data_IF_193459327150
#
_entry.id   IF_193459327150
#
_cell.length_a   1.000
_cell.length_b   1.000
_cell.length_c   1.000
_cell.angle_alpha   90.00
_cell.angle_beta   90.00
_cell.angle_gamma   90.00
#
_symmetry.space_group_name_H-M   'P 1'
#
loop_
_entity.id
_entity.type
_entity.pdbx_description
1 polymer ?
#
# COMPACT_ATOMS: atom_id res chain seq x y z
N UNK A 1 13.31 22.61 12.15
CA UNK A 1 12.08 22.16 11.35
C UNK A 1 10.87 22.66 13.25
N UNK A 2 9.94 23.30 12.69
CA UNK A 2 8.80 23.50 13.25
C UNK A 2 8.29 22.90 13.74
N UNK A 3 7.48 23.16 15.06
CA UNK A 3 6.27 21.78 15.38
C UNK A 3 5.44 22.89 15.69
N UNK A 4 3.78 22.55 15.27
CA UNK A 4 2.35 22.93 15.53
C UNK A 4 1.98 22.03 16.77
N UNK A 5 0.96 23.46 17.32
CA UNK A 5 0.08 22.55 17.78
C UNK A 5 -1.42 21.71 17.71
N UNK A 6 -1.19 22.15 16.68
CA UNK A 6 -2.27 20.96 15.42
C UNK A 6 -2.43 21.48 14.42
N UNK A 7 -3.14 20.45 13.62
CA UNK A 7 -3.51 20.48 11.78
C UNK A 7 -3.60 21.70 11.72
N UNK A 8 -4.91 22.37 11.96
CA UNK A 8 -5.12 23.75 11.50
C UNK A 8 -3.62 24.66 11.51
N UNK A 9 -2.76 24.81 12.67
CA UNK A 9 -1.84 25.58 12.50
C UNK A 9 -1.01 25.11 11.37
N UNK A 10 -0.45 23.21 11.32
CA UNK A 10 0.71 23.09 10.08
C UNK A 10 -0.03 23.42 8.92
N UNK A 11 -1.47 23.62 8.86
CA UNK A 11 -1.76 23.59 7.44
C UNK A 11 -1.87 25.50 6.56
N UNK A 12 -1.61 26.45 7.82
CA UNK A 12 -1.33 27.68 7.60
C UNK A 12 0.05 27.81 7.17
N UNK A 13 0.75 26.85 7.52
CA UNK A 13 2.22 26.92 6.87
C UNK A 13 2.66 26.33 5.80
N UNK A 14 1.98 25.22 5.24
CA UNK A 14 2.65 24.00 4.43
C UNK A 14 1.56 24.30 2.58
N UNK A 15 2.39 23.90 2.05
CA UNK A 15 1.85 23.57 0.74
C UNK A 15 1.11 22.33 0.56
N UNK A 16 1.69 21.21 1.11
CA UNK A 16 1.21 19.54 0.65
C UNK A 16 1.53 19.17 2.47
N UNK A 17 1.21 17.98 2.51
CA UNK A 17 0.82 17.29 4.00
C UNK A 17 1.21 15.69 3.70
N UNK A 18 2.08 15.40 4.63
CA UNK A 18 2.96 13.85 4.44
C UNK A 18 1.72 13.15 6.15
N UNK A 19 0.95 12.76 5.66
CA UNK A 19 0.04 12.21 6.85
C UNK A 19 0.69 10.84 7.39
N UNK A 20 1.73 10.97 8.74
CA UNK A 20 2.64 9.58 8.77
C UNK A 20 2.16 9.10 10.26
N UNK A 21 0.66 9.27 10.57
CA UNK A 21 -0.10 8.88 11.92
C UNK A 21 0.07 7.59 11.85
N UNK A 22 0.40 6.52 12.62
CA UNK A 22 0.75 5.30 12.84
C UNK A 22 -0.84 4.17 13.04
N UNK A 23 -1.46 5.11 13.57
CA UNK A 23 -2.91 4.63 13.73
C UNK A 23 -3.50 4.51 12.71
N UNK A 24 -3.86 4.04 11.79
CA UNK A 24 -4.71 4.33 10.35
C UNK A 24 -6.28 4.53 11.01
N UNK A 25 -6.77 4.32 12.45
CA UNK A 25 -8.14 4.94 12.82
C UNK A 25 -8.15 5.85 12.66
N UNK A 26 -7.18 6.91 12.97
CA UNK A 26 -6.88 8.54 12.78
C UNK A 26 -6.94 9.56 11.82
N UNK A 27 -6.98 8.21 10.55
CA UNK A 27 -6.30 8.68 9.14
C UNK A 27 -7.16 9.78 8.76
N UNK A 28 -9.13 9.12 8.85
CA UNK A 28 -10.44 9.35 7.90
C UNK A 28 -10.29 11.35 8.63
N UNK A 29 -10.11 11.40 9.76
CA UNK A 29 -10.57 12.72 10.92
C UNK A 29 -9.11 13.60 10.13
N UNK A 30 -8.04 13.26 10.30
CA UNK A 30 -6.91 14.08 9.86
C UNK A 30 -7.28 14.64 8.38
N UNK A 31 -7.20 13.71 7.70
CA UNK A 31 -7.59 13.78 6.10
C UNK A 31 -8.19 14.63 5.57
N UNK A 32 -9.41 14.67 6.46
CA UNK A 32 -10.77 15.24 6.04
C UNK A 32 -9.98 16.53 6.60
N UNK A 33 -9.19 17.14 7.58
CA UNK A 33 -9.39 18.63 7.91
C UNK A 33 -8.17 19.17 6.91
N UNK A 34 -7.45 18.36 6.16
CA UNK A 34 -6.54 18.62 4.98
C UNK A 34 -7.35 18.96 4.00
N UNK A 35 -8.20 17.64 3.58
CA UNK A 35 -9.30 17.85 2.15
C UNK A 35 -9.58 19.53 1.69
N UNK A 36 -10.27 19.76 3.34
CA UNK A 36 -10.96 20.98 3.49
C UNK A 36 -10.20 22.57 3.27
N UNK A 37 -8.87 22.34 3.31
CA UNK A 37 -7.89 23.34 3.40
C UNK A 37 -7.07 23.38 1.96
N UNK A 38 -7.61 22.23 0.92
CA UNK A 38 -7.35 22.24 -0.32
C UNK A 38 -6.11 21.87 -0.40
N UNK A 39 -5.36 21.46 0.20
CA UNK A 39 -4.01 20.80 0.51
C UNK A 39 -4.26 19.45 -0.44
N UNK A 40 -2.94 19.00 -1.29
CA UNK A 40 -2.74 18.04 -1.33
C UNK A 40 -1.82 17.23 0.03
N UNK A 41 -2.42 15.34 -0.27
CA UNK A 41 -2.04 14.37 0.74
C UNK A 41 -1.42 13.41 0.20
N UNK A 42 -0.53 12.67 0.72
CA UNK A 42 -0.06 11.41 1.12
C UNK A 42 -0.36 11.47 2.53
N UNK A 43 -0.96 10.18 2.41
CA UNK A 43 -1.36 9.44 3.32
C UNK A 43 -0.73 7.91 3.96
N UNK A 44 0.22 7.56 4.85
CA UNK A 44 1.08 6.52 4.84
C UNK A 44 -0.24 5.22 4.87
N UNK A 45 0.52 3.75 4.51
CA UNK A 45 -0.33 3.05 5.10
C UNK A 45 -0.48 2.31 6.22
N UNK A 46 -1.51 1.72 6.39
CA UNK A 46 -2.76 1.83 5.43
C UNK A 46 -3.32 2.77 5.21
N UNK A 47 -4.28 2.72 4.51
CA UNK A 47 -4.99 4.35 3.75
C UNK A 47 -5.70 4.74 5.47
N UNK A 48 -6.82 3.54 5.38
CA UNK A 48 -7.61 3.33 6.80
C UNK A 48 -7.18 2.67 7.87
N UNK A 49 -7.76 1.97 8.38
CA UNK A 49 -8.07 0.71 9.45
C UNK A 49 -8.83 -0.49 8.43
N UNK A 50 -10.04 0.08 8.21
CA UNK A 50 -10.93 -0.46 7.60
C UNK A 50 -11.37 -0.58 5.78
N UNK A 51 -11.52 -0.95 5.03
CA UNK A 51 -12.37 -0.86 4.43
C UNK A 51 -13.48 0.61 4.16
N UNK A 52 -14.01 0.32 5.34
CA UNK A 52 -14.92 1.77 5.05
C UNK A 52 -14.65 2.88 5.39
N UNK A 53 -13.53 3.18 6.13
CA UNK A 53 -12.33 4.07 5.87
C UNK A 53 -11.80 4.47 4.86
N UNK A 54 -11.37 3.64 4.28
CA UNK A 54 -10.54 4.00 2.97
C UNK A 54 -11.55 4.49 1.95
N UNK A 55 -12.51 3.87 1.69
CA UNK A 55 -13.38 4.20 0.88
C UNK A 55 -13.96 5.69 1.17
N UNK A 56 -14.14 5.86 2.65
CA UNK A 56 -14.88 7.45 2.99
C UNK A 56 -13.71 8.50 2.79
N UNK A 57 -12.51 8.18 3.17
CA UNK A 57 -11.08 8.97 2.65
C UNK A 57 -11.26 9.17 1.40
N UNK A 58 -11.76 8.33 0.54
CA UNK A 58 -11.68 8.74 -1.04
C UNK A 58 -13.13 9.44 -1.47
N UNK A 59 -13.90 9.39 -0.84
CA UNK A 59 -15.60 10.14 -1.29
C UNK A 59 -15.10 11.47 -0.28
N UNK A 60 -14.15 11.42 0.56
CA UNK A 60 -14.09 12.97 1.11
C UNK A 60 -13.12 14.06 0.56
N UNK A 61 -11.89 12.90 0.23
CA UNK A 61 -11.34 13.52 -1.14
C UNK A 61 -12.01 14.01 -2.41
N UNK A 62 -13.02 13.45 -2.73
CA UNK A 62 -13.38 13.60 -4.33
C UNK A 62 -14.75 14.93 -3.76
N UNK A 63 -15.34 14.83 -2.47
CA UNK A 63 -16.44 15.59 -2.17
C UNK A 63 -15.46 17.16 -1.96
N UNK A 64 -14.25 17.26 -1.47
CA UNK A 64 -13.30 18.46 -1.52
C UNK A 64 -12.21 18.99 -2.77
N UNK A 65 -12.24 18.22 -4.03
CA UNK A 65 -11.73 17.74 -5.04
C UNK A 65 -10.45 18.26 -5.05
N UNK A 66 -9.46 17.32 -3.86
CA UNK A 66 -8.44 16.87 -3.23
C UNK A 66 -8.29 15.76 -3.94
N UNK A 67 -6.94 15.51 -3.60
CA UNK A 67 -6.01 14.41 -4.36
C UNK A 67 -5.33 13.34 -2.90
N UNK A 68 -5.40 12.35 -3.07
CA UNK A 68 -5.13 11.64 -2.27
C UNK A 68 -3.98 10.22 -2.70
N UNK A 69 -2.99 9.88 -1.79
CA UNK A 69 -1.94 9.16 -2.58
C UNK A 69 -1.79 7.72 -1.17
N UNK A 70 -2.03 6.89 -1.04
CA UNK A 70 -0.86 5.84 -0.39
C UNK A 70 -0.30 4.76 -1.06
N UNK A 71 0.94 4.06 -0.41
CA UNK A 71 1.45 3.01 -0.79
C UNK A 71 2.42 3.10 0.23
N UNK A 72 2.94 1.83 -0.27
CA UNK A 72 4.38 1.08 0.53
C UNK A 72 5.92 1.00 0.03
N UNK A 73 6.50 1.63 0.80
CA UNK A 73 7.64 1.98 0.17
C UNK A 73 8.52 0.22 -1.27
N UNK A 74 7.91 -0.63 -0.52
CA UNK A 74 8.17 -2.13 -1.32
C UNK A 74 7.71 -1.98 -2.59
N UNK A 75 6.70 -1.28 -3.15
CA UNK A 75 6.25 -1.32 -4.68
C UNK A 75 7.00 -0.84 -5.36
N UNK A 76 7.97 0.16 -4.90
CA UNK A 76 9.32 0.81 -5.95
C UNK A 76 10.39 0.09 -5.96
N UNK A 77 10.85 -0.46 -5.23
CA UNK A 77 11.69 -0.69 -5.16
C UNK A 77 12.46 -1.56 -6.52
N UNK A 78 13.77 -1.35 -6.72
CA UNK A 78 14.45 -1.56 -8.02
C UNK A 78 13.88 -3.00 -8.65
N UNK A 79 13.86 -3.84 -8.27
CA UNK A 79 13.29 -5.08 -8.47
C UNK A 79 11.58 -5.31 -8.59
N UNK A 80 11.22 -4.69 -8.28
CA UNK A 80 9.60 -4.35 -8.37
C UNK A 80 9.58 -4.23 -9.50
N UNK A 81 10.15 -2.37 -9.72
CA UNK A 81 9.81 -1.35 -10.99
C UNK A 81 10.30 -2.34 -11.98
N UNK A 82 11.80 -3.28 -12.18
CA UNK A 82 11.77 -3.53 -13.25
C UNK A 82 10.82 -4.83 -13.85
N UNK A 83 10.40 -5.48 -13.08
CA UNK A 83 9.23 -6.52 -13.10
C UNK A 83 8.26 -5.73 -13.28
N UNK A 84 7.46 -4.65 -13.26
CA UNK A 84 6.66 -3.67 -13.86
C UNK A 84 6.78 -3.19 -15.24
N UNK A 85 7.94 -2.69 -15.23
CA UNK A 85 8.29 -2.61 -16.55
C UNK A 85 8.28 -3.65 -17.69
N UNK A 86 8.19 -4.81 -17.54
CA UNK A 86 8.26 -6.30 -17.91
C UNK A 86 10.02 -6.35 -18.59
N UNK A 87 10.80 -5.96 -18.20
CA UNK A 87 12.12 -6.38 -18.17
C UNK A 87 12.64 -7.90 -18.44
N UNK A 88 11.62 -8.39 -17.54
CA UNK A 88 11.70 -9.73 -17.16
C UNK A 88 10.43 -10.31 -17.70
N UNK A 89 9.56 -9.81 -19.17
CA UNK A 89 8.47 -10.54 -19.55
C UNK A 89 7.54 -9.97 -19.04
N UNK A 90 6.40 -10.89 -19.59
CA UNK A 90 4.71 -11.39 -18.41
C UNK A 90 5.10 -11.39 -17.22
N UNK A 91 4.27 -11.43 -16.35
CA UNK A 91 4.35 -11.70 -15.09
C UNK A 91 3.41 -12.89 -15.40
N UNK A 92 3.45 -14.11 -14.90
CA UNK A 92 2.54 -15.64 -14.83
C UNK A 92 1.84 -15.53 -13.39
N UNK A 93 2.36 -15.38 -12.84
CA UNK A 93 2.20 -15.36 -11.10
C UNK A 93 2.93 -15.04 -9.96
N UNK A 94 2.90 -15.04 -9.17
CA UNK A 94 3.95 -14.77 -7.81
C UNK A 94 3.79 -14.79 -6.72
N UNK A 95 4.71 -15.02 -5.74
CA UNK A 95 4.34 -15.59 -4.35
C UNK A 95 5.50 -14.38 -3.35
N UNK A 96 4.35 -13.81 -2.28
CA UNK A 96 5.35 -12.68 -1.69
C UNK A 96 5.15 -12.90 0.13
N UNK A 97 5.90 -12.63 0.94
CA UNK A 97 5.32 -12.33 2.34
C UNK A 97 5.99 -11.18 2.94
N UNK A 98 5.83 -10.68 4.00
CA UNK A 98 5.91 -10.04 4.70
C UNK A 98 5.93 -10.37 6.36
N UNK A 99 6.76 -9.65 7.43
CA UNK A 99 5.97 -9.66 8.90
C UNK A 99 4.77 -9.76 8.62
N UNK A 100 4.38 -10.55 9.71
CA UNK A 100 2.63 -9.96 10.19
C UNK A 100 2.95 -9.99 12.05
N UNK A 101 2.54 -8.75 12.44
CA UNK A 101 2.12 -8.61 13.78
C UNK A 101 0.51 -8.37 14.07
N UNK A 102 -0.21 -8.63 14.86
CA UNK A 102 -1.60 -8.83 15.32
C UNK A 102 -0.99 -7.22 16.11
N UNK A 103 -2.07 -6.54 15.50
CA UNK A 103 -2.16 -5.08 16.36
C UNK A 103 -3.51 -4.77 16.64
N UNK A 104 -3.66 -4.32 17.61
CA UNK A 104 -5.50 -4.29 18.19
C UNK A 104 -5.60 -3.28 17.58
N UNK A 105 -5.25 -1.94 17.19
CA UNK A 105 -5.61 -0.43 16.14
C UNK A 105 -5.76 -0.84 14.67
N UNK A 106 -5.18 -2.28 13.90
CA UNK A 106 -5.14 -2.58 12.58
C UNK A 106 -5.80 -3.70 12.67
N UNK A 107 -6.55 -4.17 11.92
CA UNK A 107 -7.59 -5.80 11.88
C UNK A 107 -6.69 -6.44 10.80
N UNK A 108 -6.50 -7.61 11.09
CA UNK A 108 -5.81 -8.58 10.45
C UNK A 108 -4.72 -8.19 9.68
N UNK A 109 -4.41 -8.32 8.56
CA UNK A 109 -2.65 -7.72 7.68
C UNK A 109 -2.52 -6.25 7.49
N UNK A 110 -3.21 -4.94 8.24
CA UNK A 110 -3.32 -4.26 8.00
C UNK A 110 -2.27 -3.63 8.74
N UNK A 111 -1.38 -4.26 9.61
CA UNK A 111 -0.22 -3.63 10.20
C UNK A 111 0.85 -3.52 9.24
N UNK A 112 1.14 -4.89 9.15
CA UNK A 112 2.65 -5.07 8.29
C UNK A 112 2.32 -6.12 7.30
N UNK A 113 1.47 -6.75 7.40
CA UNK A 113 0.73 -7.57 6.45
C UNK A 113 0.51 -7.18 5.16
N UNK A 114 0.01 -5.87 5.46
CA UNK A 114 -0.44 -5.10 3.63
C UNK A 114 1.22 -5.07 2.84
N UNK A 115 2.17 -5.20 3.39
CA UNK A 115 2.97 -4.90 2.90
C UNK A 115 3.25 -5.73 1.74
N UNK A 116 3.25 -6.94 1.95
CA UNK A 116 3.56 -8.33 1.33
C UNK A 116 2.08 -8.68 0.36
N UNK A 117 0.67 -7.98 0.52
CA UNK A 117 -0.33 -8.26 -0.22
C UNK A 117 -0.06 -7.19 -1.31
N UNK A 118 0.23 -5.97 -1.08
CA UNK A 118 0.60 -4.59 -1.21
C UNK A 118 1.53 -5.22 -2.94
N UNK A 119 2.88 -5.59 -2.49
CA UNK A 119 3.72 -6.29 -3.32
C UNK A 119 3.07 -7.34 -4.49
N UNK A 120 2.18 -7.90 -4.12
CA UNK A 120 1.66 -9.09 -4.85
C UNK A 120 0.94 -8.05 -6.10
N UNK A 121 -0.11 -6.97 -5.09
CA UNK A 121 -1.04 -6.78 -6.44
C UNK A 121 0.29 -5.27 -6.90
N UNK A 122 1.10 -5.21 -6.62
CA UNK A 122 2.39 -4.71 -7.82
C UNK A 122 2.50 -5.30 -8.69
N UNK A 123 2.61 -6.52 -8.41
CA UNK A 123 2.75 -7.68 -9.74
C UNK A 123 1.99 -8.00 -10.79
N UNK A 124 1.01 -8.23 -9.59
CA UNK A 124 -0.27 -9.12 -10.77
C UNK A 124 -1.40 -7.39 -10.99
N UNK A 125 -1.38 -6.45 -10.16
CA UNK A 125 -2.46 -5.48 -10.63
C UNK A 125 -4.18 -5.96 -9.88
N UNK A 126 -4.56 -4.78 -10.39
CA UNK A 126 -6.25 -5.69 -9.97
C UNK A 126 -6.61 -6.75 -11.15
N UNK A 127 -7.83 -7.20 -10.11
CA UNK A 127 -8.62 -8.51 -11.04
C UNK A 127 -9.03 -9.60 -10.22
N UNK A 128 -8.41 -9.59 -8.88
CA UNK A 128 -8.49 -10.77 -7.71
C UNK A 128 -9.74 -10.97 -7.98
N UNK A 129 -10.45 -12.39 -7.89
CA UNK A 129 -12.03 -12.26 -7.66
C UNK A 129 -11.93 -13.52 -6.19
N UNK A 130 -10.93 -14.19 -6.25
CA UNK A 130 -11.03 -15.36 -4.70
C UNK A 130 -10.07 -15.36 -4.53
N UNK A 131 -10.18 -15.46 -2.96
CA UNK A 131 -8.92 -15.80 -1.83
C UNK A 131 -8.90 -16.98 -0.99
N UNK A 132 -8.12 -17.54 -0.61
CA UNK A 132 -8.51 -18.76 0.22
C UNK A 132 -7.20 -18.36 1.20
N UNK A 133 -7.31 -18.69 2.27
CA UNK A 133 -6.78 -18.68 3.57
C UNK A 133 -6.34 -19.95 4.34
N UNK A 134 -4.77 -20.06 4.83
CA UNK A 134 -5.04 -21.14 5.91
C UNK A 134 -4.32 -20.94 6.84
N UNK A 135 -5.05 -20.42 7.88
CA UNK A 135 -4.56 -19.78 9.01
C UNK A 135 -3.17 -20.92 10.38
N UNK A 136 -2.63 -20.40 11.11
CA UNK A 136 -1.96 -21.13 12.20
C UNK A 136 -1.31 -19.67 12.81
N UNK A 137 -0.67 -20.30 14.37
CA UNK A 137 -0.21 -19.72 15.07
C UNK A 137 1.48 -19.25 14.97
N UNK A 138 1.78 -19.89 13.65
CA UNK A 138 3.19 -19.42 13.10
C UNK A 138 2.64 -18.64 11.97
N UNK A 139 1.65 -18.43 11.26
CA UNK A 139 1.38 -17.46 10.56
C UNK A 139 0.08 -18.14 9.21
N UNK A 140 0.22 -17.33 8.32
CA UNK A 140 -1.04 -17.40 7.02
C UNK A 140 -0.07 -17.25 6.02
N UNK A 141 -1.27 -18.50 5.04
CA UNK A 141 -1.02 -18.29 3.93
C UNK A 141 -2.52 -18.07 3.10
N UNK A 142 -2.23 -17.27 2.21
CA UNK A 142 -3.26 -16.98 1.50
C UNK A 142 -3.53 -16.89 0.06
N UNK A 143 -3.84 -17.61 -0.91
CA UNK A 143 -3.71 -17.93 -2.17
C UNK A 143 -5.11 -17.09 -2.90
N UNK A 144 -4.51 -16.64 -4.01
CA UNK A 144 -5.90 -15.53 -4.98
C UNK A 144 -5.62 -16.05 -6.10
N UNK A 145 -6.89 -15.73 -6.74
CA UNK A 145 -6.93 -16.24 -8.47
C UNK A 145 -7.65 -14.90 -9.03
N UNK A 146 -6.55 -14.36 -10.48
CA UNK A 146 -6.89 -13.16 -10.52
C UNK A 146 -8.16 -13.60 -11.80
N UNK A 147 -8.62 -12.54 -12.69
CA UNK A 147 -9.94 -13.16 -13.21
C UNK A 147 -8.71 -13.27 -14.95
N UNK A 148 -7.91 -13.01 -15.16
CA UNK A 148 -7.24 -13.86 -16.21
C UNK A 148 -6.01 -15.03 -16.00
N UNK A 149 -6.49 -15.80 -14.62
CA UNK A 149 -5.85 -17.23 -14.42
C UNK A 149 -4.70 -17.17 -13.65
N UNK A 150 -3.96 -15.72 -13.38
CA UNK A 150 -3.06 -15.92 -12.29
C UNK A 150 -3.25 -16.46 -11.48
N UNK A 151 -2.04 -16.68 -10.29
CA UNK A 151 -2.25 -17.27 -8.89
C UNK A 151 -1.18 -16.46 -8.41
N UNK A 152 -1.68 -16.01 -7.43
CA UNK A 152 -0.34 -15.33 -6.32
C UNK A 152 -0.80 -16.11 -5.12
N UNK A 153 0.26 -15.80 -4.37
CA UNK A 153 0.26 -16.13 -2.63
C UNK A 153 0.70 -14.99 -1.68
N UNK A 154 0.26 -15.07 -0.92
CA UNK A 154 0.95 -14.27 0.40
C UNK A 154 1.43 -15.42 1.74
N UNK A 155 2.05 -15.15 2.02
CA UNK A 155 2.66 -15.77 3.39
C UNK A 155 3.13 -14.41 4.39
N UNK A 156 2.18 -14.78 5.10
CA UNK A 156 2.16 -13.51 6.50
C UNK A 156 3.11 -14.34 7.61
N UNK A 157 4.59 -13.66 7.84
CA UNK A 157 5.10 -14.81 8.72
C UNK A 157 5.50 -14.10 10.50
N UNK A 158 4.79 -14.70 11.46
CA UNK A 158 4.13 -14.55 12.65
C UNK A 158 5.52 -14.42 13.29
N UNK A 159 6.00 -15.30 13.13
CA UNK A 159 7.55 -15.15 13.76
C UNK A 159 8.55 -15.83 13.07
N UNK A 160 9.64 -15.31 14.09
CA UNK A 160 11.01 -14.95 13.39
C UNK A 160 11.56 -13.96 12.47
N UNK A 161 12.80 -13.58 11.58
CA UNK A 161 13.45 -12.13 11.40
C UNK A 161 12.21 -11.52 10.40
N UNK A 162 11.92 -10.43 11.04
CA UNK A 162 11.43 -9.15 9.93
C UNK A 162 11.59 -9.15 8.68
N UNK A 163 11.34 -9.91 7.89
CA UNK A 163 11.91 -10.06 6.15
C UNK A 163 10.77 -9.39 5.02
N UNK A 164 11.10 -9.10 4.08
CA UNK A 164 9.95 -8.87 3.02
C UNK A 164 10.76 -9.20 1.84
N UNK A 165 10.20 -9.95 1.25
CA UNK A 165 10.62 -10.61 -0.01
C UNK A 165 9.20 -11.43 -0.79
N UNK A 166 10.02 -12.21 -2.10
CA UNK A 166 9.00 -12.49 -3.19
C UNK A 166 9.54 -13.29 -4.32
N UNK A 167 8.76 -13.70 -5.39
CA UNK A 167 9.74 -14.64 -6.36
C UNK A 167 8.25 -14.10 -7.07
N UNK A 168 8.94 -13.54 -7.97
CA UNK A 168 7.71 -13.70 -9.96
C UNK A 168 8.11 -14.77 -10.46
N UNK A 169 6.97 -15.11 -11.32
CA UNK A 169 7.83 -16.52 -12.57
C UNK A 169 6.94 -15.14 -13.50
N UNK A 170 7.92 -15.44 -14.49
CA UNK A 170 7.52 -14.78 -15.89
C UNK A 170 7.49 -15.59 -16.93
N UNK A 171 7.71 -14.86 -17.95
CA UNK A 171 7.87 -15.93 -19.05
C UNK A 171 9.50 -15.99 -19.47
N UNK A 172 10.08 -15.31 -18.93
CA UNK A 172 11.62 -15.14 -18.98
C UNK A 172 12.25 -15.87 -18.08
N UNK A 173 11.50 -16.46 -16.88
CA UNK A 173 12.01 -17.39 -15.63
C UNK A 173 11.47 -16.93 -14.85
N UNK A 174 12.28 -17.75 -13.39
CA UNK A 174 11.43 -16.86 -11.75
C UNK A 174 12.79 -15.89 -11.46
N UNK A 175 12.62 -14.88 -10.83
CA UNK A 175 12.65 -13.84 -10.40
C UNK A 175 12.44 -13.33 -9.26
N UNK A 176 13.43 -12.83 -8.75
CA UNK A 176 13.11 -12.41 -6.84
C UNK A 176 12.57 -11.34 -6.83
N UNK A 177 11.27 -10.84 -5.68
CA UNK A 177 10.89 -9.51 -5.70
C UNK A 177 10.28 -9.38 -4.40
N UNK A 178 10.02 -8.01 -4.17
CA UNK A 178 9.75 -7.36 -2.90
C UNK A 178 11.00 -6.63 -1.87
N UNK A 179 11.59 -7.02 -2.23
CA UNK A 179 13.13 -6.46 -1.15
C UNK A 179 12.62 -5.16 -0.63
N UNK A 180 12.97 -4.84 0.47
CA UNK A 180 12.74 -3.25 1.10
C UNK A 180 14.38 -2.51 0.53
N UNK A 181 14.11 -1.59 0.44
CA UNK A 181 15.23 -0.42 -0.91
C UNK A 181 15.56 0.69 -0.57
N UNK A 182 14.88 0.91 1.02
CA UNK A 182 14.33 2.05 2.03
C UNK A 182 13.87 3.22 1.43
N UNK A 183 13.53 4.98 2.01
CA UNK A 183 12.24 5.07 1.98
C UNK A 183 12.61 6.20 0.41
N UNK A 184 13.94 6.19 -0.07
CA UNK A 184 14.20 7.41 -0.87
C UNK A 184 13.12 7.21 -2.19
N UNK A 185 13.06 6.02 -2.53
CA UNK A 185 12.33 5.61 -4.05
C UNK A 185 10.94 5.98 -3.45
N UNK A 186 10.13 5.85 -2.76
CA UNK A 186 8.82 6.21 -2.24
C UNK A 186 8.42 7.93 -2.06
N UNK A 187 9.85 8.29 -1.44
CA UNK A 187 9.72 9.87 -1.16
C UNK A 187 9.93 10.63 -2.91
N UNK A 188 10.23 10.04 -3.59
CA UNK A 188 11.01 10.45 -4.97
C UNK A 188 9.63 10.18 -5.74
N UNK A 189 8.60 9.41 -5.60
CA UNK A 189 7.41 9.09 -5.91
C UNK A 189 6.27 10.42 -5.52
N UNK A 190 6.22 10.55 -3.97
CA UNK A 190 5.39 11.56 -3.30
C UNK A 190 5.58 12.89 -3.86
N UNK A 191 7.23 13.28 -4.08
CA UNK A 191 7.36 14.42 -4.57
C UNK A 191 6.73 14.69 -5.96
N UNK A 192 6.83 13.56 -6.85
CA UNK A 192 6.01 13.55 -8.15
C UNK A 192 4.55 13.73 -8.06
N UNK A 193 4.19 13.35 -7.50
CA UNK A 193 2.55 13.01 -7.09
C UNK A 193 2.46 14.99 -6.20
N UNK A 194 3.43 15.26 -5.45
CA UNK A 194 2.80 16.46 -5.17
C UNK A 194 3.13 17.77 -6.43
N UNK A 195 3.91 17.17 -7.08
CA UNK A 195 4.24 18.63 -8.14
C UNK A 195 2.96 18.49 -9.58
N UNK A 196 2.46 16.94 -9.44
CA UNK A 196 1.45 16.67 -10.51
C UNK A 196 0.06 16.93 -10.21
N UNK A 197 -0.11 16.14 -9.18
CA UNK A 197 -1.58 16.14 -8.80
C UNK A 197 -1.78 14.86 -9.00
N UNK A 198 -1.05 13.71 -9.73
CA UNK A 198 -1.25 12.33 -10.20
C UNK A 198 -0.87 11.51 -9.55
N UNK A 199 -1.83 10.78 -8.74
CA UNK A 199 -1.70 9.48 -7.72
C UNK A 199 -0.82 8.30 -8.73
N UNK A 200 0.07 7.59 -8.41
CA UNK A 200 0.74 6.65 -9.24
C UNK A 200 0.14 5.14 -8.56
N UNK A 201 -0.73 5.29 -7.89
CA UNK A 201 -1.66 4.27 -7.36
C UNK A 201 -3.19 4.64 -7.73
N UNK A 202 -3.96 3.60 -8.43
CA UNK A 202 -4.99 3.95 -8.51
C UNK A 202 -6.33 3.98 -7.12
N UNK A 203 -7.24 4.78 -7.11
CA UNK A 203 -8.09 4.07 -5.90
C UNK A 203 -8.86 2.67 -6.16
N UNK A 204 -9.16 2.14 -6.77
CA UNK A 204 -9.58 0.46 -7.87
C UNK A 204 -8.19 -0.02 -7.07
N UNK A 205 -7.32 0.02 -7.04
CA UNK A 205 -6.14 -0.89 -6.53
C UNK A 205 -6.14 -0.78 -5.08
N UNK A 206 -5.83 0.38 -4.42
CA UNK A 206 -6.32 0.70 -2.98
C UNK A 206 -6.89 0.25 -2.66
N UNK A 207 -8.27 -0.14 -2.91
CA UNK A 207 -9.88 -0.67 -2.69
C UNK A 207 -9.93 -1.95 -2.67
N UNK A 208 -9.00 -2.07 -3.90
CA UNK A 208 -9.10 -4.08 -3.85
C UNK A 208 -8.15 -4.28 -3.08
N UNK A 209 -6.91 -4.29 -2.58
CA UNK A 209 -5.67 -4.28 -1.58
C UNK A 209 -6.61 -4.38 0.31
N UNK A 210 -7.54 -3.97 0.12
CA UNK A 210 -8.57 -4.30 1.08
C UNK A 210 -9.34 -4.72 1.52
N UNK A 211 -10.13 -5.33 0.27
CA UNK A 211 -11.13 -6.62 -0.21
C UNK A 211 -10.48 -7.69 -0.41
N UNK A 212 -9.29 -8.44 -0.67
CA UNK A 212 -8.37 -9.42 -0.59
C UNK A 212 -8.03 -10.50 0.57
#
# INVERSE_FOLDING_TARGET
>A
MEITASVAELLDKVDCVLLETNDGRLHLGQAVEVFRSGKICYIDKPLGATLGEAIAIYEMAERYGASVFTSSALRYSPQNAALRRGDFGKILGADCYSPHTVEPTHPDFGFYGIHGVETLYTLLGTGCEAVSRIHSPMGDIVSGRWNDGRLGTFRAVVKGPAVYGGTAFTEKGTVAAGGYAGYKVLLDEILRYFKSGASPVSKEETLEIFTS
#
